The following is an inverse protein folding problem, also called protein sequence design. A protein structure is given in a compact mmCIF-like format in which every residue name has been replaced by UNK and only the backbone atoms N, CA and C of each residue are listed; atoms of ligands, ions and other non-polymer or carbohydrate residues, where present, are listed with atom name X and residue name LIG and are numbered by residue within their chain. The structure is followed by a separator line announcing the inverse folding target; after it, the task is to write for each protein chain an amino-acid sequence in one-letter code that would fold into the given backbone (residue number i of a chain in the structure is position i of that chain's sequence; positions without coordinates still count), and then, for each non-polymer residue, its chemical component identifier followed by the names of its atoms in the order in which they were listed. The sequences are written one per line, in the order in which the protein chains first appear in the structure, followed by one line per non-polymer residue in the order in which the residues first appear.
data_IF_573931415462
#
_entry.id   IF_573931415462
#
_cell.length_a   1.000
_cell.length_b   1.000
_cell.length_c   1.000
_cell.angle_alpha   90.00
_cell.angle_beta   90.00
_cell.angle_gamma   90.00
#
_symmetry.space_group_name_H-M   'P 1'
#
loop_
_entity.id
_entity.type
_entity.pdbx_description
1 polymer ?
#
# COMPACT_ATOMS: atom_id res chain seq x y z
N UNK A 1 11.19 -7.26 17.16
CA UNK A 1 10.52 -6.72 18.68
C UNK A 1 11.50 -6.59 19.33
N UNK A 2 12.00 -7.61 20.42
CA UNK A 2 13.39 -7.16 21.38
C UNK A 2 14.37 -5.94 21.05
N UNK A 3 15.33 -6.19 19.67
CA UNK A 3 15.88 -5.36 18.84
C UNK A 3 15.54 -3.71 18.94
N UNK A 4 14.22 -4.08 18.54
CA UNK A 4 13.19 -2.32 18.69
C UNK A 4 13.24 -2.11 20.12
N UNK A 5 13.63 -2.44 21.04
CA UNK A 5 12.88 -1.68 22.60
C UNK A 5 11.44 -2.44 23.10
N UNK A 6 10.62 -2.81 21.92
CA UNK A 6 9.31 -2.74 22.22
C UNK A 6 8.91 -3.45 23.82
N UNK A 7 7.81 -2.97 24.23
CA UNK A 7 7.12 -3.92 25.50
C UNK A 7 6.69 -5.03 25.13
N UNK A 8 7.24 -6.41 26.13
CA UNK A 8 6.61 -7.90 25.74
C UNK A 8 5.06 -7.88 25.20
N UNK A 9 4.60 -6.81 25.95
CA UNK A 9 2.87 -6.86 26.17
C UNK A 9 2.33 -6.73 24.31
N UNK A 10 2.74 -5.98 23.98
CA UNK A 10 2.36 -5.77 22.34
C UNK A 10 3.23 -6.51 21.35
N UNK A 11 4.20 -7.74 21.58
CA UNK A 11 5.03 -8.41 20.61
C UNK A 11 3.80 -8.88 19.78
N UNK A 12 2.96 -9.77 20.14
CA UNK A 12 2.01 -10.23 19.40
C UNK A 12 1.53 -9.64 18.57
N UNK A 13 0.97 -8.57 18.58
CA UNK A 13 0.12 -7.19 17.95
C UNK A 13 1.06 -6.93 17.39
N UNK A 14 2.16 -6.77 17.33
CA UNK A 14 2.91 -5.68 16.67
C UNK A 14 3.61 -6.72 15.54
N UNK A 15 3.98 -8.03 15.67
CA UNK A 15 4.13 -9.39 14.72
C UNK A 15 3.24 -9.66 13.54
N UNK A 16 2.23 -9.78 14.25
CA UNK A 16 0.88 -9.79 13.61
C UNK A 16 0.39 -8.63 12.48
N UNK A 17 0.98 -7.65 13.04
CA UNK A 17 0.44 -6.36 12.31
C UNK A 17 1.38 -6.53 10.72
N UNK A 18 2.68 -6.37 11.04
CA UNK A 18 3.86 -6.90 9.79
C UNK A 18 3.34 -7.36 8.77
N UNK A 19 2.94 -9.00 9.33
CA UNK A 19 2.17 -10.68 8.61
C UNK A 19 1.39 -10.00 8.10
N UNK A 20 0.37 -9.33 8.76
CA UNK A 20 -0.93 -8.87 7.92
C UNK A 20 -0.43 -8.05 6.56
N UNK A 21 0.16 -7.18 6.83
CA UNK A 21 0.66 -6.11 5.84
C UNK A 21 1.40 -6.68 4.94
N UNK A 22 2.51 -7.44 5.17
CA UNK A 22 3.04 -8.39 3.96
C UNK A 22 1.95 -8.87 3.48
N UNK A 23 1.19 -10.29 4.02
CA UNK A 23 0.39 -11.13 3.12
C UNK A 23 -0.91 -9.94 2.59
N UNK A 24 -1.36 -9.03 2.77
CA UNK A 24 -2.39 -8.26 2.14
C UNK A 24 -1.60 -7.45 0.86
N UNK A 25 -0.29 -7.29 0.91
CA UNK A 25 0.29 -6.45 0.12
C UNK A 25 0.63 -7.50 -1.38
N UNK A 26 1.07 -8.46 -0.49
CA UNK A 26 1.49 -9.50 -1.79
C UNK A 26 0.24 -9.88 -2.46
N UNK A 27 -0.66 -10.53 -1.53
CA UNK A 27 -2.16 -11.12 -2.18
C UNK A 27 -2.86 -10.02 -3.51
N UNK A 28 -2.44 -8.18 -2.87
CA UNK A 28 -2.10 -7.84 -4.26
C UNK A 28 -1.71 -7.86 -5.74
N UNK A 29 -0.33 -8.12 -5.46
CA UNK A 29 0.47 -8.80 -6.53
C UNK A 29 0.03 -10.07 -6.97
N UNK A 30 -0.65 -10.69 -6.28
CA UNK A 30 -1.52 -11.98 -7.08
C UNK A 30 -2.77 -11.96 -7.67
N UNK A 31 -3.36 -10.97 -6.96
CA UNK A 31 -5.22 -10.65 -7.96
C UNK A 31 -4.52 -9.40 -8.73
N UNK A 32 -3.61 -9.02 -8.44
CA UNK A 32 -3.04 -8.17 -9.70
C UNK A 32 -2.21 -8.58 -10.69
N UNK A 33 -1.35 -9.56 -10.21
CA UNK A 33 -0.48 -10.44 -11.39
C UNK A 33 -1.59 -11.28 -12.61
N UNK A 34 -2.91 -11.00 -11.84
CA UNK A 34 -3.42 -12.01 -12.72
C UNK A 34 -4.63 -10.81 -12.97
N UNK A 35 -4.71 -9.36 -12.88
CA UNK A 35 -4.92 -8.35 -13.55
C UNK A 35 -5.29 -8.85 -15.04
N UNK A 36 -6.63 -9.21 -15.69
CA UNK A 36 -6.31 -9.67 -17.71
C UNK A 36 -5.73 -8.04 -17.84
N UNK A 37 -4.40 -8.05 -18.05
CA UNK A 37 -3.74 -7.83 -18.74
C UNK A 37 -2.13 -7.30 -18.35
N UNK A 38 -1.71 -7.35 -17.11
CA UNK A 38 -0.01 -7.08 -16.66
C UNK A 38 0.82 -8.29 -17.17
N UNK A 39 1.19 -8.61 -18.43
CA UNK A 39 2.21 -9.54 -18.93
C UNK A 39 3.32 -8.46 -19.20
N UNK A 40 3.22 -7.08 -19.41
CA UNK A 40 4.38 -6.11 -19.32
C UNK A 40 3.93 -4.39 -18.51
N UNK A 41 5.42 -4.18 -18.71
CA UNK A 41 4.80 -2.44 -17.92
C UNK A 41 4.48 -1.66 -18.61
N UNK A 42 4.01 -1.86 -19.49
CA UNK A 42 3.13 -1.17 -20.29
C UNK A 42 1.51 -1.33 -20.15
N UNK A 43 1.25 -2.75 -19.85
CA UNK A 43 0.25 -2.88 -19.43
C UNK A 43 -0.11 -2.44 -18.23
N UNK A 44 0.57 -2.24 -17.31
CA UNK A 44 0.37 -1.89 -16.09
C UNK A 44 0.57 -0.46 -15.89
N UNK A 45 1.18 0.49 -16.84
CA UNK A 45 1.16 2.15 -16.93
C UNK A 45 -0.37 2.23 -17.32
N UNK A 46 -1.12 1.41 -18.20
CA UNK A 46 -2.54 1.25 -18.72
C UNK A 46 -3.19 0.91 -17.19
N UNK A 47 -3.44 0.69 -16.90
CA UNK A 47 -4.12 0.19 -15.76
C UNK A 47 -3.98 1.08 -14.61
N UNK A 48 -2.96 1.55 -13.96
CA UNK A 48 -2.76 2.65 -13.27
C UNK A 48 -3.27 4.01 -13.60
N UNK A 49 -3.37 4.55 -15.18
CA UNK A 49 -3.71 5.14 -15.75
C UNK A 49 -5.18 5.45 -16.09
N UNK A 50 -5.45 4.09 -16.20
CA UNK A 50 -7.30 3.82 -15.90
C UNK A 50 -7.98 4.31 -14.44
N UNK A 51 -7.34 3.66 -13.52
CA UNK A 51 -7.70 3.70 -12.27
C UNK A 51 -7.31 4.97 -11.74
N UNK A 52 -6.65 6.10 -12.13
CA UNK A 52 -6.21 7.02 -11.46
C UNK A 52 -7.44 8.01 -12.30
N UNK A 53 -7.62 7.80 -13.82
CA UNK A 53 -8.95 8.15 -14.65
C UNK A 53 -10.34 8.45 -13.75
N UNK A 54 -10.37 7.01 -13.75
CA UNK A 54 -11.62 6.30 -12.38
C UNK A 54 -11.60 7.12 -11.47
N UNK A 55 -10.56 7.96 -10.81
CA UNK A 55 -10.99 8.17 -9.32
C UNK A 55 -11.20 9.68 -9.53
N UNK A 56 -10.71 10.44 -10.69
CA UNK A 56 -11.05 11.80 -11.08
C UNK A 56 -12.54 11.95 -11.83
N UNK A 57 -12.75 10.50 -12.29
CA UNK A 57 -14.10 10.88 -12.19
C UNK A 57 -15.57 10.95 -11.43
N UNK A 58 -14.93 10.90 -9.97
CA UNK A 58 -15.72 10.47 -8.74
C UNK A 58 -16.25 12.23 -8.54
N UNK A 59 -17.05 12.63 -7.88
CA UNK A 59 -17.77 14.16 -7.66
C UNK A 59 -16.50 14.66 -6.19
N UNK A 60 -15.78 16.02 -6.76
CA UNK A 60 -14.74 16.01 -5.48
C UNK A 60 -15.26 16.44 -4.69
N UNK A 61 -16.82 16.95 -4.65
CA UNK A 61 -17.19 17.17 -3.48
C UNK A 61 -17.70 16.43 -2.14
N UNK A 62 -17.86 14.96 -2.49
CA UNK A 62 -17.70 14.14 -1.88
C UNK A 62 -16.38 12.73 -1.58
N UNK A 63 -15.54 13.04 -2.71
CA UNK A 63 -14.46 12.15 -2.45
C UNK A 63 -12.99 13.20 -3.06
N UNK A 64 -13.01 14.06 -1.96
CA UNK A 64 -11.89 15.30 -2.25
C UNK A 64 -10.77 14.64 -2.02
N UNK A 65 -10.48 13.60 -1.20
CA UNK A 65 -9.03 12.70 -1.08
C UNK A 65 -8.52 12.06 -1.83
N UNK A 66 -9.76 11.30 -2.93
CA UNK A 66 -9.02 10.59 -3.93
C UNK A 66 -8.79 11.35 -5.01
N UNK A 67 -9.53 12.27 -5.27
CA UNK A 67 -8.17 13.75 -6.05
C UNK A 67 -7.69 14.13 -5.77
N UNK A 68 -6.95 14.44 -4.30
CA UNK A 68 -5.64 14.38 -3.81
C UNK A 68 -5.03 13.57 -4.04
N UNK A 69 -4.60 12.77 -4.39
CA UNK A 69 -4.14 11.40 -4.39
C UNK A 69 -3.82 10.46 -5.98
N UNK A 70 -5.06 11.15 -6.82
CA UNK A 70 -5.26 10.47 -8.13
C UNK A 70 -3.90 10.47 -8.51
N UNK A 71 -2.58 11.51 -8.99
CA UNK A 71 -1.93 11.75 -9.38
C UNK A 71 -0.62 10.31 -9.02
N UNK A 72 -0.83 10.03 -7.80
CA UNK A 72 -0.19 9.24 -6.99
C UNK A 72 -0.52 8.45 -7.52
N UNK A 73 -1.83 8.11 -7.62
CA UNK A 73 -2.33 6.06 -8.10
C UNK A 73 -1.71 6.44 -9.34
N UNK A 74 -1.41 6.81 -10.28
CA UNK A 74 -1.08 6.80 -11.15
C UNK A 74 0.59 6.76 -11.58
N UNK A 75 1.65 7.47 -10.89
CA UNK A 75 2.53 7.52 -10.47
C UNK A 75 3.95 6.22 -9.93
N UNK A 76 2.98 6.23 -8.92
CA UNK A 76 3.15 5.13 -7.65
C UNK A 76 4.32 4.05 -8.35
N UNK A 77 5.31 3.98 -7.95
CA UNK A 77 5.99 2.16 -7.71
C UNK A 77 5.90 1.63 -6.54
N UNK A 78 5.31 0.33 -6.91
CA UNK A 78 4.92 -1.10 -6.09
C UNK A 78 5.76 -1.38 -5.41
N UNK A 79 7.15 -1.51 -5.61
CA UNK A 79 7.90 -1.78 -4.41
C UNK A 79 8.33 -0.58 -3.54
N UNK A 80 8.63 0.69 -3.91
CA UNK A 80 8.82 1.80 -3.04
C UNK A 80 7.45 1.84 -2.24
N UNK A 81 6.31 2.08 -2.82
CA UNK A 81 5.18 1.54 -1.92
C UNK A 81 5.11 0.98 -0.85
N UNK A 82 5.26 -0.45 -0.87
CA UNK A 82 5.34 -1.67 -0.15
C UNK A 82 6.46 -1.15 1.04
N UNK A 83 7.96 -1.41 0.42
CA UNK A 83 8.84 -0.88 1.75
C UNK A 83 8.20 0.53 2.54
N UNK A 84 7.71 1.77 1.81
CA UNK A 84 7.15 2.75 2.86
C UNK A 84 6.11 2.44 3.32
N UNK A 85 4.81 1.33 3.63
CA UNK A 85 4.42 0.85 4.15
C UNK A 85 4.98 -0.04 5.43
N UNK A 86 5.95 -1.02 5.18
CA UNK A 86 6.71 -1.47 6.07
C UNK A 86 7.58 -0.48 7.02
N UNK A 87 8.25 0.87 6.50
CA UNK A 87 8.83 1.54 7.65
C UNK A 87 7.78 2.25 8.56
N UNK A 88 6.58 2.98 7.66
CA UNK A 88 5.63 3.55 8.30
C UNK A 88 4.95 2.40 9.66
N UNK A 89 5.06 1.09 9.66
CA UNK A 89 4.37 0.44 10.44
C UNK A 89 5.80 0.18 11.79
N UNK A 90 6.74 -0.23 11.12
CA UNK A 90 8.10 -0.17 11.84
C UNK A 90 8.08 1.17 13.08
N UNK A 91 8.24 2.43 12.75
CA UNK A 91 8.19 3.57 13.28
C UNK A 91 6.66 3.79 13.99
N UNK A 92 5.58 2.97 13.77
CA UNK A 92 4.60 3.41 14.41
C UNK A 92 5.29 2.07 15.66
N UNK A 93 5.63 0.98 15.76
CA UNK A 93 5.56 0.33 16.90
C UNK A 93 6.72 0.59 17.20
N UNK A 94 8.19 0.91 16.82
CA UNK A 94 9.41 1.53 17.96
C UNK A 94 8.81 3.07 18.84
N UNK A 95 7.80 4.00 18.17
CA UNK A 95 7.13 4.48 19.25
C UNK A 95 5.92 4.44 20.10
N UNK A 96 5.59 3.22 20.44
CA UNK A 96 4.77 2.17 20.96
C UNK A 96 5.07 1.89 22.56
N UNK A 97 6.81 2.47 22.99
CA UNK A 97 7.71 2.36 24.02
C UNK A 97 6.63 2.61 25.47
#
# INVERSE_FOLDING_TARGET
MRALGVPRGIWFVAASTLVHYILGAVSQTHIGGEAPGAESDEDREKYLEAASAAWQELDPADYPFMHAISDQMREHDDREQFLTGIALILDGIANRR
#
